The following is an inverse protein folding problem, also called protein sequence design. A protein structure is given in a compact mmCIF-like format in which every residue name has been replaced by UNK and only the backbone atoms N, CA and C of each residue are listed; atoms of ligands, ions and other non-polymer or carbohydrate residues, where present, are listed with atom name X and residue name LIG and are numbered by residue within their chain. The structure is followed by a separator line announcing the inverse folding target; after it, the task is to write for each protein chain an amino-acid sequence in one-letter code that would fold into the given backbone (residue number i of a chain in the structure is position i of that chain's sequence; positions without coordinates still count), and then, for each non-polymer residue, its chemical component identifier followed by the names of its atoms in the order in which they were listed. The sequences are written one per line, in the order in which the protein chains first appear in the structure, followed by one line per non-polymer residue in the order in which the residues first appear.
data_IF_796286995611
#
_entry.id   IF_796286995611
#
_cell.length_a   1.000
_cell.length_b   1.000
_cell.length_c   1.000
_cell.angle_alpha   90.00
_cell.angle_beta   90.00
_cell.angle_gamma   90.00
#
_symmetry.space_group_name_H-M   'P 1'
#
loop_
_entity.id
_entity.type
_entity.pdbx_description
1 polymer ?
#
# COMPACT_ATOMS: atom_id res chain seq x y z
N UNK A 1 -5.10 -6.30 7.67
CA UNK A 1 -4.59 -5.93 6.38
C UNK A 1 -4.27 -4.93 5.78
N UNK A 2 -4.28 -3.68 5.99
CA UNK A 2 -3.59 -2.64 5.44
C UNK A 2 -2.53 -2.63 6.28
N UNK A 3 -2.38 -2.42 7.15
CA UNK A 3 -0.96 -2.90 8.12
C UNK A 3 0.43 -3.51 7.28
N UNK A 4 -0.21 -5.05 7.01
CA UNK A 4 0.66 -5.78 6.05
C UNK A 4 0.80 -5.20 4.70
N UNK A 5 0.06 -4.83 4.26
CA UNK A 5 -0.07 -4.07 2.88
C UNK A 5 0.88 -3.01 2.40
N UNK A 6 0.81 -2.11 3.82
CA UNK A 6 2.01 -0.62 3.76
C UNK A 6 2.85 -1.13 3.91
N UNK A 7 3.78 -2.08 4.64
CA UNK A 7 4.62 -2.43 4.56
C UNK A 7 5.41 -3.16 3.94
N UNK A 8 4.97 -3.99 3.51
CA UNK A 8 5.07 -4.82 2.11
C UNK A 8 5.66 -3.76 0.88
N UNK A 9 4.36 -2.48 0.52
CA UNK A 9 4.75 -1.88 -0.09
C UNK A 9 6.34 -1.02 0.16
N UNK A 10 6.32 -1.05 1.36
CA UNK A 10 7.78 0.01 1.77
C UNK A 10 8.61 -1.14 1.15
N UNK A 11 9.01 -1.96 2.06
CA UNK A 11 9.70 -3.61 1.68
C UNK A 11 10.15 -3.49 -0.12
N UNK A 12 9.47 -3.74 -1.04
CA UNK A 12 9.41 -4.09 -2.38
C UNK A 12 10.35 -2.35 -2.67
N UNK A 13 9.60 -1.85 -2.34
CA UNK A 13 10.82 -0.48 -2.66
C UNK A 13 11.68 -0.34 -1.75
N UNK A 14 12.55 -1.27 -0.86
CA UNK A 14 13.84 -1.56 -0.42
C UNK A 14 13.75 -0.22 0.83
N UNK A 15 12.79 0.50 0.81
CA UNK A 15 12.99 1.18 2.31
C UNK A 15 12.81 0.90 3.40
N UNK A 16 14.15 1.28 4.73
CA UNK A 16 13.63 1.16 5.84
C UNK A 16 12.56 2.68 6.72
N UNK A 17 11.79 1.82 7.86
CA UNK A 17 11.12 2.98 8.22
C UNK A 17 11.09 4.36 8.52
N UNK A 18 12.54 4.53 8.64
CA UNK A 18 13.09 6.30 9.18
C UNK A 18 12.99 6.62 7.10
N UNK A 19 13.46 6.57 6.41
CA UNK A 19 13.49 6.80 4.85
C UNK A 19 11.96 7.13 4.69
N UNK A 20 11.56 6.19 4.66
CA UNK A 20 9.85 6.46 4.51
C UNK A 20 9.17 7.53 4.93
N UNK A 21 9.32 7.15 6.66
CA UNK A 21 9.30 8.92 7.28
C UNK A 21 9.08 9.97 6.52
N UNK A 22 10.93 9.94 6.00
CA UNK A 22 11.23 11.11 5.84
C UNK A 22 11.03 11.38 4.22
N UNK A 23 10.56 10.62 3.27
CA UNK A 23 10.34 10.72 2.18
C UNK A 23 8.67 10.91 2.24
N UNK A 24 7.44 10.41 3.28
CA UNK A 24 5.86 10.96 3.42
C UNK A 24 6.26 12.25 4.51
N UNK A 25 6.87 13.09 4.64
CA UNK A 25 6.80 13.84 5.96
C UNK A 25 6.40 13.86 7.23
N UNK A 26 6.63 12.00 7.48
CA UNK A 26 5.98 11.49 8.79
C UNK A 26 7.20 11.14 10.10
N UNK A 27 6.68 11.06 11.25
CA UNK A 27 7.70 10.19 12.32
C UNK A 27 8.06 8.75 12.04
N UNK A 28 9.22 8.29 12.21
CA UNK A 28 9.59 6.75 12.35
C UNK A 28 8.65 6.07 12.61
N UNK A 29 8.30 6.98 14.24
CA UNK A 29 7.83 6.14 15.07
C UNK A 29 6.37 5.63 14.71
N UNK A 30 5.52 6.81 13.91
CA UNK A 30 4.14 6.84 13.16
C UNK A 30 4.57 5.46 12.40
N UNK A 31 5.24 5.37 11.06
CA UNK A 31 5.06 4.42 10.15
C UNK A 31 5.66 3.41 10.90
N UNK A 32 6.10 2.94 12.15
CA UNK A 32 6.24 1.84 12.91
C UNK A 32 4.93 1.48 13.67
N UNK A 33 4.27 2.52 14.20
CA UNK A 33 2.70 2.18 14.44
C UNK A 33 1.70 1.56 13.22
N UNK A 34 2.05 2.21 12.20
CA UNK A 34 1.36 1.81 11.26
C UNK A 34 1.26 0.65 10.84
N UNK A 35 2.03 0.18 10.33
CA UNK A 35 3.11 -1.35 10.39
C UNK A 35 2.49 -2.33 10.98
N UNK A 36 2.92 -2.14 12.16
CA UNK A 36 2.59 -3.53 13.14
C UNK A 36 0.79 -3.38 13.47
N UNK A 37 0.01 -2.15 12.61
CA UNK A 37 -1.16 -2.25 13.20
C UNK A 37 -1.70 -1.56 14.43
N UNK A 38 -0.57 -1.04 15.50
CA UNK A 38 -0.64 -0.57 16.48
C UNK A 38 -2.17 0.61 16.88
N UNK A 39 -1.70 1.54 14.69
CA UNK A 39 -2.39 2.63 14.76
C UNK A 39 -3.15 2.61 13.35
N UNK A 40 -4.03 3.35 12.90
CA UNK A 40 -4.72 2.84 12.07
C UNK A 40 -4.20 4.50 11.10
N UNK A 41 -4.02 4.26 10.01
CA UNK A 41 -3.95 5.57 9.29
C UNK A 41 -4.57 6.31 8.74
N UNK A 42 -4.73 7.96 9.14
CA UNK A 42 -5.48 8.49 8.30
C UNK A 42 -5.76 8.41 6.99
N UNK A 43 -6.46 8.98 6.19
CA UNK A 43 -7.04 9.47 4.93
C UNK A 43 -5.91 10.13 4.21
N UNK A 44 -5.18 11.05 5.05
CA UNK A 44 -4.02 11.67 4.60
C UNK A 44 -2.63 11.02 4.16
N UNK A 45 -2.21 10.53 5.58
CA UNK A 45 -1.68 9.15 4.88
C UNK A 45 -1.86 8.17 4.30
N UNK A 46 -2.64 7.55 3.93
CA UNK A 46 -3.09 6.85 2.38
C UNK A 46 -2.61 7.24 1.37
N UNK A 47 -3.18 9.12 1.31
CA UNK A 47 -2.80 9.90 0.22
C UNK A 47 -1.44 10.06 -0.12
N UNK A 48 -0.23 10.01 0.78
CA UNK A 48 0.92 10.31 0.84
C UNK A 48 1.67 8.93 0.48
N UNK A 49 1.10 7.64 0.76
CA UNK A 49 1.37 6.32 0.46
C UNK A 49 0.84 6.49 -0.67
N UNK A 50 -0.39 6.69 -1.41
CA UNK A 50 -0.61 6.40 -2.77
C UNK A 50 -0.12 7.19 -4.03
N UNK A 51 0.40 8.58 -3.62
CA UNK A 51 1.06 9.61 -3.97
C UNK A 51 2.37 9.30 -4.73
N UNK A 52 3.50 8.53 -3.04
CA UNK A 52 4.75 8.69 -3.65
C UNK A 52 4.99 6.98 -4.16
N UNK A 53 4.38 6.04 -3.64
CA UNK A 53 4.53 4.98 -4.44
C UNK A 53 3.56 4.39 -5.80
N UNK A 54 3.16 5.61 -6.34
CA UNK A 54 2.04 5.51 -7.86
C UNK A 54 0.91 4.20 -7.76
N UNK A 55 0.38 4.28 -6.35
CA UNK A 55 -0.59 3.42 -6.18
C UNK A 55 -1.86 4.21 -6.02
N UNK A 56 -2.88 3.23 -7.12
CA UNK A 56 -4.42 3.90 -6.74
C UNK A 56 -4.90 4.49 -5.08
N UNK A 57 -4.90 5.34 -4.73
CA UNK A 57 -5.86 5.67 -3.24
C UNK A 57 -7.24 4.52 -2.71
N UNK A 58 -7.98 4.23 -3.83
CA UNK A 58 -9.07 3.53 -3.98
C UNK A 58 -8.72 1.89 -2.99
N UNK A 59 -7.56 1.74 -4.04
CA UNK A 59 -6.44 0.28 -3.64
C UNK A 59 -6.48 0.15 -1.64
N UNK A 60 -5.75 1.19 -1.19
CA UNK A 60 -5.51 1.41 -0.06
C UNK A 60 -6.66 1.45 0.52
N UNK A 61 -7.39 1.96 0.52
CA UNK A 61 -8.83 1.59 1.22
C UNK A 61 -9.81 0.43 1.04
N UNK A 62 -9.78 0.10 0.01
CA UNK A 62 -10.64 -1.03 -0.09
C UNK A 62 -9.62 -2.02 1.07
N UNK A 63 -8.16 -2.39 1.09
CA UNK A 63 -7.88 -2.93 2.16
C UNK A 63 -7.64 -2.67 3.91
N UNK A 64 -7.95 -1.18 3.75
CA UNK A 64 -8.80 -0.48 4.95
C UNK A 64 -9.95 -1.19 5.75
N UNK A 65 -10.97 -0.72 4.89
CA UNK A 65 -12.63 -1.20 4.58
C UNK A 65 -12.78 -2.77 4.81
N UNK A 66 -11.77 -3.73 4.48
CA UNK A 66 -12.02 -5.17 4.43
C UNK A 66 -11.59 -5.76 6.11
N UNK A 67 -11.77 -4.82 6.97
CA UNK A 67 -12.03 -5.33 8.63
C UNK A 67 -13.16 -5.05 8.94
N UNK A 68 -13.66 -4.03 8.62
CA UNK A 68 -14.82 -3.48 9.38
C UNK A 68 -16.30 -4.58 8.30
N UNK A 69 -16.25 -6.14 9.02
CA UNK A 69 -17.36 -6.84 8.63
C UNK A 69 -18.58 -6.92 8.49
N UNK A 70 -19.60 -6.17 7.51
CA UNK A 70 -20.56 -6.68 7.14
C UNK A 70 -21.44 -6.43 6.02
N UNK A 71 -20.35 -5.88 5.10
CA UNK A 71 -20.93 -5.83 3.34
C UNK A 71 -19.86 -6.01 2.05
N UNK A 72 -19.32 -7.07 2.32
CA UNK A 72 -18.18 -6.96 1.58
C UNK A 72 -18.92 -7.96 0.38
N UNK A 73 -19.81 -7.00 -0.52
CA UNK A 73 -20.62 -7.62 -1.92
C UNK A 73 -19.77 -8.37 -2.60
N UNK A 74 -19.96 -9.72 -3.05
CA UNK A 74 -19.41 -10.64 -4.01
C UNK A 74 -18.92 -9.65 -5.34
N UNK A 75 -19.25 -8.71 -5.35
CA UNK A 75 -18.64 -7.30 -6.50
C UNK A 75 -17.63 -7.45 -6.22
N UNK A 76 -16.89 -7.00 -4.82
CA UNK A 76 -15.70 -6.21 -4.17
C UNK A 76 -14.62 -7.39 -4.40
N UNK A 77 -14.96 -8.56 -4.33
CA UNK A 77 -14.19 -9.49 -4.49
C UNK A 77 -14.05 -10.00 -5.82
N UNK A 78 -14.63 -9.72 -7.12
CA UNK A 78 -14.58 -9.71 -8.22
C UNK A 78 -13.80 -8.71 -9.05
N UNK A 79 -14.18 -7.03 -8.40
CA UNK A 79 -13.14 -5.97 -8.70
C UNK A 79 -12.14 -6.17 -7.93
N UNK A 80 -11.70 -6.63 -6.88
CA UNK A 80 -10.42 -7.19 -6.33
C UNK A 80 -9.43 -7.80 -7.04
N UNK A 81 -10.03 -9.19 -8.12
CA UNK A 81 -9.27 -9.51 -8.57
C UNK A 81 -9.03 -9.13 -10.13
N UNK A 82 -9.51 -8.55 -10.94
CA UNK A 82 -9.45 -6.99 -12.11
C UNK A 82 -8.04 -6.10 -11.40
N UNK A 83 -8.31 -5.81 -10.26
CA UNK A 83 -7.34 -4.57 -9.97
C UNK A 83 -6.35 -5.00 -9.35
N UNK A 84 -5.85 -6.22 -8.87
CA UNK A 84 -4.65 -6.83 -8.37
C UNK A 84 -4.11 -7.62 -9.24
N UNK A 85 -5.26 -7.87 -10.35
CA UNK A 85 -4.17 -8.04 -11.85
C UNK A 85 -3.40 -7.13 -12.29
N UNK A 86 -3.87 -5.84 -12.13
CA UNK A 86 -3.56 -4.46 -13.03
C UNK A 86 -2.29 -4.37 -11.88
N UNK A 87 -2.25 -4.52 -10.68
CA UNK A 87 -1.16 -4.84 -9.48
C UNK A 87 0.19 -5.67 -9.87
N UNK A 88 -0.20 -6.89 -10.05
CA UNK A 88 0.81 -7.97 -10.52
C UNK A 88 1.37 -7.73 -12.15
N UNK A 89 0.49 -6.85 -12.70
CA UNK A 89 1.38 -6.20 -14.08
C UNK A 89 1.87 -5.20 -13.95
N UNK A 90 1.55 -4.71 -13.12
CA UNK A 90 2.67 -3.23 -12.60
C UNK A 90 3.76 -3.64 -12.26
N UNK A 91 3.69 -4.46 -11.33
CA UNK A 91 4.81 -5.00 -10.13
C UNK A 91 5.81 -5.98 -11.22
N UNK A 92 5.21 -6.69 -11.81
CA UNK A 92 5.57 -7.04 -13.06
C UNK A 92 6.44 -6.13 -14.14
N UNK A 93 5.71 -5.23 -14.68
CA UNK A 93 6.81 -4.21 -15.56
C UNK A 93 8.06 -3.52 -14.98
N UNK A 94 7.47 -2.98 -13.65
CA UNK A 94 8.46 -2.32 -12.98
C UNK A 94 9.56 -3.38 -13.02
N UNK A 95 9.85 -4.41 -12.75
CA UNK A 95 10.76 -5.70 -12.67
C UNK A 95 11.66 -5.93 -14.15
N UNK A 96 11.20 -5.96 -15.25
CA UNK A 96 11.43 -5.41 -16.49
C UNK A 96 11.94 -3.92 -17.06
N UNK A 97 11.37 -2.87 -16.43
CA UNK A 97 12.53 -1.88 -15.85
C UNK A 97 13.74 -1.41 -15.83
N UNK A 98 13.51 -2.32 -14.68
CA UNK A 98 14.85 -2.59 -13.68
C UNK A 98 15.82 -3.51 -14.07
N UNK A 99 15.07 -4.68 -15.05
CA UNK A 99 16.21 -5.15 -15.47
C UNK A 99 17.12 -4.73 -17.28
N UNK A 100 16.12 -4.16 -18.04
CA UNK A 100 16.76 -3.56 -18.91
C UNK A 100 17.54 -2.48 -18.58
N UNK A 101 17.93 -1.98 -17.44
CA UNK A 101 19.17 -0.84 -16.61
C UNK A 101 19.96 -1.59 -16.76
N UNK A 102 20.32 -2.38 -16.78
CA UNK A 102 21.77 -3.20 -16.78
C UNK A 102 22.57 -3.95 -17.87
#
# INVERSE_FOLDING_TARGET
MLSAALKTIRQYHRLNQNELASKLSLSPSYISEIEKGKKEPSLDVLQKYAQYFDVPLSSLIVFSETLDGEHSSNKVKSFLSTKMLSVLEWIADQDDILRKKI
#
